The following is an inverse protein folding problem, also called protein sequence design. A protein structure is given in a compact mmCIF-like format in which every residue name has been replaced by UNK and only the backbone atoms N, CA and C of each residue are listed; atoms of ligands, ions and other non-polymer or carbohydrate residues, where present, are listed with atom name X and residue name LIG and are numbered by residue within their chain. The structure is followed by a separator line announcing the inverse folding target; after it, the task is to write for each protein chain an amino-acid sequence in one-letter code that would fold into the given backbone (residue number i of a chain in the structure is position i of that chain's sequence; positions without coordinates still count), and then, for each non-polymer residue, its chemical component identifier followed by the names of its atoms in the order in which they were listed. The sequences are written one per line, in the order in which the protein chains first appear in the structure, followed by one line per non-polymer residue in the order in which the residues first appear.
data_IF_055050390717
#
_entry.id   IF_055050390717
#
_cell.length_a   1.000
_cell.length_b   1.000
_cell.length_c   1.000
_cell.angle_alpha   90.00
_cell.angle_beta   90.00
_cell.angle_gamma   90.00
#
_symmetry.space_group_name_H-M   'P 1'
#
loop_
_entity.id
_entity.type
_entity.pdbx_description
1 polymer ?
#
# COMPACT_ATOMS: atom_id res chain seq x y z
N UNK A 1 23.22 -18.20 21.45
CA UNK A 1 22.02 -17.03 21.85
C UNK A 1 21.28 -16.72 19.77
N UNK A 2 20.55 -17.46 20.19
CA UNK A 2 19.60 -16.55 18.98
C UNK A 2 18.88 -15.92 19.32
N UNK A 3 19.40 -14.41 18.61
CA UNK A 3 18.78 -13.27 18.20
C UNK A 3 17.37 -13.51 17.43
N UNK A 4 16.33 -13.31 17.88
CA UNK A 4 15.16 -13.58 17.67
C UNK A 4 14.81 -11.95 17.47
N UNK A 5 15.04 -11.73 15.99
CA UNK A 5 14.10 -9.82 15.67
C UNK A 5 12.90 -10.43 15.15
N UNK A 6 12.52 -9.53 15.90
CA UNK A 6 11.29 -9.73 15.95
C UNK A 6 10.71 -8.35 14.72
N UNK A 7 9.95 -9.10 13.79
CA UNK A 7 10.01 -8.04 12.72
C UNK A 7 8.12 -7.57 12.53
N UNK A 8 8.57 -5.86 12.46
CA UNK A 8 6.94 -5.73 11.99
C UNK A 8 7.37 -5.60 10.55
N UNK A 9 5.99 -5.65 9.87
CA UNK A 9 6.05 -5.44 8.00
C UNK A 9 4.40 -4.33 8.17
N UNK A 10 4.32 -4.03 7.25
CA UNK A 10 3.33 -2.88 7.05
C UNK A 10 2.83 -3.05 5.65
N UNK A 11 1.62 -3.74 5.49
CA UNK A 11 0.55 -3.24 4.02
C UNK A 11 0.04 -2.14 3.95
N UNK A 12 0.40 -1.79 2.92
CA UNK A 12 -0.18 -0.37 2.43
C UNK A 12 -1.07 -0.02 0.73
N UNK A 13 -1.24 0.68 1.01
CA UNK A 13 -2.00 1.43 -0.67
C UNK A 13 -2.65 2.46 -0.69
N UNK A 14 -2.65 3.03 -1.93
CA UNK A 14 -2.86 4.76 -2.62
C UNK A 14 -4.16 4.19 -3.03
N UNK A 15 -5.46 4.74 -2.49
CA UNK A 15 -6.42 4.87 -3.13
C UNK A 15 -6.87 5.97 -4.06
N UNK A 16 -7.02 6.12 -5.08
CA UNK A 16 -7.30 7.49 -5.96
C UNK A 16 -8.99 7.20 -6.82
N UNK A 17 -9.06 8.18 -6.53
CA UNK A 17 -10.55 8.51 -7.10
C UNK A 17 -10.17 8.29 -8.61
N UNK A 18 -11.35 7.71 -9.18
CA UNK A 18 -11.18 7.99 -10.64
C UNK A 18 -11.06 9.35 -11.71
N UNK A 19 -12.07 10.47 -10.82
CA UNK A 19 -11.76 11.82 -11.52
C UNK A 19 -10.04 12.30 -11.02
N UNK A 20 -9.56 11.55 -10.35
CA UNK A 20 -8.13 12.06 -10.00
C UNK A 20 -8.70 13.65 -8.35
N UNK A 21 -9.60 13.54 -8.08
CA UNK A 21 -10.10 14.35 -6.87
C UNK A 21 -9.47 13.83 -5.73
N UNK A 22 -9.30 13.08 -5.12
CA UNK A 22 -8.80 12.57 -3.98
C UNK A 22 -8.07 11.38 -3.91
N UNK A 23 -7.00 11.26 -2.90
CA UNK A 23 -6.17 10.19 -2.85
C UNK A 23 -6.23 9.61 -1.69
N UNK A 24 -6.78 8.59 -0.65
CA UNK A 24 -6.96 8.18 0.59
C UNK A 24 -5.72 7.09 0.42
N UNK A 25 -4.89 7.17 1.75
CA UNK A 25 -4.15 6.32 2.01
C UNK A 25 -4.74 5.45 3.33
N UNK A 26 -4.25 3.61 2.50
CA UNK A 26 -4.69 2.62 3.75
C UNK A 26 -3.22 1.94 4.25
N UNK A 27 -3.19 1.60 5.42
CA UNK A 27 -1.59 1.28 6.25
C UNK A 27 -2.40 -0.05 7.26
N UNK A 28 -2.03 -0.84 7.32
CA UNK A 28 -2.34 -1.95 8.40
C UNK A 28 -0.49 -2.71 8.26
N UNK A 29 -0.45 -2.19 9.73
CA UNK A 29 0.55 -2.93 9.96
C UNK A 29 0.34 -4.23 11.04
N UNK A 30 1.79 -5.22 10.83
CA UNK A 30 1.56 -6.50 10.80
C UNK A 30 2.61 -7.19 11.50
N UNK A 31 3.54 -7.99 12.82
CA UNK A 31 3.87 -8.45 13.30
C UNK A 31 4.03 -9.96 12.17
N UNK A 32 5.36 -9.95 11.95
CA UNK A 32 5.96 -10.72 11.06
C UNK A 32 6.20 -10.86 9.66
N UNK A 33 6.31 -11.43 8.99
CA UNK A 33 6.42 -11.51 7.55
C UNK A 33 5.38 -10.92 7.03
N UNK A 34 4.52 -10.32 5.82
CA UNK A 34 3.37 -10.38 5.04
C UNK A 34 3.36 -11.85 4.35
N UNK A 35 2.57 -12.55 4.15
CA UNK A 35 2.87 -14.08 3.39
C UNK A 35 0.62 -13.54 2.48
N UNK A 36 0.48 -14.35 1.96
CA UNK A 36 -0.75 -14.36 1.17
C UNK A 36 -2.42 -14.56 1.68
N UNK A 37 -2.61 -14.70 3.11
CA UNK A 37 -3.26 -14.67 4.06
C UNK A 37 -3.77 -13.24 4.39
N UNK A 38 -2.49 -12.82 5.07
CA UNK A 38 -2.75 -11.30 5.16
C UNK A 38 -2.88 -10.52 4.01
N UNK A 39 -1.99 -10.44 2.94
CA UNK A 39 -2.62 -9.66 1.45
C UNK A 39 -4.26 -9.85 1.45
N UNK A 40 -4.89 -11.35 1.34
CA UNK A 40 -6.26 -10.86 1.10
C UNK A 40 -7.39 -10.53 2.31
N UNK A 41 -6.47 -10.47 3.48
CA UNK A 41 -7.32 -10.12 4.68
C UNK A 41 -7.56 -8.49 4.56
N UNK A 42 -6.13 -7.95 4.35
CA UNK A 42 -5.99 -6.31 3.47
C UNK A 42 -7.22 -6.01 2.84
N UNK A 43 -7.14 -7.04 1.53
CA UNK A 43 -7.55 -6.27 0.31
C UNK A 43 -9.21 -6.28 0.88
N UNK A 44 -10.15 -7.74 1.76
CA UNK A 44 -11.18 -7.82 2.46
C UNK A 44 -11.47 -6.16 3.25
N UNK A 45 -10.30 -5.76 3.81
CA UNK A 45 -10.75 -4.50 4.78
C UNK A 45 -11.34 -3.31 3.89
N UNK A 46 -10.33 -3.27 2.58
CA UNK A 46 -9.92 -2.17 1.76
C UNK A 46 -11.45 -2.14 0.46
N UNK A 47 -11.87 -3.48 0.47
CA UNK A 47 -13.09 -3.40 -0.14
C UNK A 47 -14.40 -2.71 0.47
N UNK A 48 -14.32 -2.95 2.08
CA UNK A 48 -14.99 -2.40 2.96
C UNK A 48 -15.03 -0.79 2.90
N UNK A 49 -14.53 -0.55 2.42
CA UNK A 49 -13.98 1.31 2.33
C UNK A 49 -14.11 1.48 1.23
N UNK A 50 -14.16 0.57 -0.18
CA UNK A 50 -14.50 0.92 -2.13
C UNK A 50 -15.86 0.68 -2.30
N UNK A 51 -16.28 2.11 -2.35
CA UNK A 51 -17.93 1.79 -3.03
C UNK A 51 -18.19 0.91 -4.22
N UNK A 52 -17.02 1.40 -5.22
CA UNK A 52 -16.97 0.91 -6.66
C UNK A 52 -16.15 -0.05 -7.06
N UNK A 53 -15.88 -0.84 -8.22
CA UNK A 53 -15.45 -1.72 -8.73
C UNK A 53 -13.70 -1.20 -8.68
N UNK A 54 -12.91 -1.63 -8.29
CA UNK A 54 -11.44 -1.27 -8.34
C UNK A 54 -10.65 -2.01 -9.31
N UNK A 55 -9.63 -0.75 -9.48
CA UNK A 55 -8.28 -1.83 -10.30
C UNK A 55 -7.37 -1.42 -9.61
N UNK A 56 -6.87 -2.51 -9.27
CA UNK A 56 -5.33 -2.50 -8.01
C UNK A 56 -4.35 -2.75 -8.95
N UNK A 57 -3.43 -1.78 -9.16
CA UNK A 57 -2.02 -1.93 -9.89
C UNK A 57 -0.97 -2.31 -8.15
N UNK A 58 -0.35 -2.99 -8.87
CA UNK A 58 0.36 -3.47 -7.65
C UNK A 58 1.73 -4.14 -7.93
N UNK A 59 2.95 -4.25 -7.62
CA UNK A 59 3.89 -5.13 -7.57
C UNK A 59 4.05 -6.80 -7.56
N UNK A 60 5.07 -7.61 -8.02
CA UNK A 60 5.27 -8.86 -8.24
C UNK A 60 6.17 -9.53 -6.61
N UNK A 61 5.26 -8.83 -5.37
CA UNK A 61 6.27 -9.33 -4.18
C UNK A 61 5.85 -10.83 -3.57
N UNK A 62 6.28 -11.73 -3.77
CA UNK A 62 5.95 -13.11 -3.26
C UNK A 62 4.68 -13.19 -2.60
N UNK A 63 4.05 -12.67 -1.86
CA UNK A 63 3.11 -12.48 -1.20
C UNK A 63 1.70 -12.20 -1.99
N UNK A 64 2.28 -11.74 -3.55
CA UNK A 64 1.03 -11.13 -4.05
C UNK A 64 1.26 -12.46 -5.35
N UNK A 65 2.08 -12.55 -5.28
CA UNK A 65 1.95 -13.92 -6.43
C UNK A 65 1.53 -14.96 -6.21
N UNK A 66 1.63 -15.42 -4.90
CA UNK A 66 0.92 -16.98 -3.96
C UNK A 66 -0.40 -17.17 -4.36
N UNK A 67 -0.08 -18.35 -4.55
CA UNK A 67 -1.36 -19.02 -5.09
C UNK A 67 -2.66 -19.03 -4.24
N UNK A 68 -2.67 -18.99 -3.00
CA UNK A 68 -3.46 -18.47 -2.32
C UNK A 68 -4.44 -16.86 -2.46
N UNK A 69 -3.49 -15.88 -2.64
CA UNK A 69 -3.62 -14.86 -3.27
C UNK A 69 -4.20 -14.83 -4.48
N UNK A 70 -3.79 -15.39 -5.18
CA UNK A 70 -4.34 -15.91 -7.05
C UNK A 70 -5.66 -16.03 -6.87
N UNK A 71 -5.94 -17.55 -5.77
CA UNK A 71 -6.99 -18.32 -6.51
C UNK A 71 -7.78 -17.19 -5.21
N UNK A 72 -7.74 -16.23 -4.31
CA UNK A 72 -8.89 -15.46 -4.02
C UNK A 72 -9.15 -14.84 -4.90
N UNK A 73 -8.74 -14.08 -5.48
CA UNK A 73 -8.45 -12.68 -6.51
C UNK A 73 -9.27 -13.33 -7.61
N UNK A 74 -9.08 -14.46 -8.34
CA UNK A 74 -9.82 -14.67 -9.37
C UNK A 74 -11.38 -15.09 -8.73
N UNK A 75 -12.01 -15.26 -7.46
CA UNK A 75 -13.15 -15.42 -7.17
C UNK A 75 -13.79 -13.84 -6.73
N UNK A 76 -12.89 -13.00 -6.97
CA UNK A 76 -13.48 -11.61 -6.78
C UNK A 76 -13.45 -10.51 -8.17
N UNK A 77 -13.35 -10.64 -9.08
CA UNK A 77 -13.41 -10.08 -10.80
C UNK A 77 -14.72 -9.56 -10.96
N UNK A 78 -15.96 -9.51 -9.89
CA UNK A 78 -16.84 -8.88 -10.21
C UNK A 78 -16.79 -7.63 -9.59
N UNK A 79 -15.65 -7.06 -8.59
CA UNK A 79 -15.43 -5.71 -8.31
C UNK A 79 -13.86 -5.57 -8.33
N UNK A 80 -13.02 -6.61 -8.27
CA UNK A 80 -11.25 -6.26 -8.06
C UNK A 80 -11.32 -6.60 -9.76
N UNK A 81 -10.60 -5.95 -10.84
CA UNK A 81 -9.66 -5.96 -11.19
C UNK A 81 -7.45 -5.58 -11.03
N UNK A 82 -6.89 -6.79 -11.93
CA UNK A 82 -5.41 -6.49 -10.85
C UNK A 82 -4.71 -6.04 -12.69
N UNK A 83 -3.89 -4.87 -12.51
CA UNK A 83 -2.80 -4.97 -13.27
C UNK A 83 -1.32 -4.72 -12.44
N UNK A 84 -0.74 -5.40 -13.37
CA UNK A 84 0.86 -5.37 -12.92
C UNK A 84 1.79 -4.67 -12.54
N UNK A 85 2.28 -3.79 -11.98
CA UNK A 85 3.67 -2.99 -12.16
C UNK A 85 4.71 -3.65 -13.18
N UNK A 86 5.46 -3.01 -13.97
CA UNK A 86 6.94 -4.22 -14.39
C UNK A 86 7.49 -4.53 -13.23
N UNK A 87 8.02 -5.26 -13.84
CA UNK A 87 9.09 -6.09 -12.99
C UNK A 87 10.34 -5.04 -12.89
N UNK A 88 10.87 -4.56 -11.32
CA UNK A 88 12.27 -3.62 -11.06
C UNK A 88 11.36 -2.09 -11.52
N UNK A 89 10.15 -1.93 -11.18
CA UNK A 89 10.19 -0.21 -11.43
C UNK A 89 9.51 -0.12 -9.80
N UNK A 90 10.40 0.22 -8.78
CA UNK A 90 9.73 0.88 -7.75
C UNK A 90 9.49 1.95 -7.86
N UNK A 91 9.76 3.14 -8.88
CA UNK A 91 9.35 4.46 -9.46
C UNK A 91 8.11 4.24 -9.51
N UNK A 92 7.86 3.11 -9.84
CA UNK A 92 6.32 3.37 -10.37
C UNK A 92 5.25 3.65 -9.74
N UNK A 93 5.68 2.85 -8.06
CA UNK A 93 4.68 2.30 -7.25
C UNK A 93 4.88 3.50 -6.23
N UNK A 94 3.38 4.20 -6.31
CA UNK A 94 3.55 5.32 -5.35
C UNK A 94 4.18 5.22 -3.71
N UNK A 95 3.52 3.73 -3.70
CA UNK A 95 3.43 3.74 -1.89
C UNK A 95 5.14 3.42 -1.20
N UNK A 96 6.26 3.64 -2.57
CA UNK A 96 7.76 3.68 -1.92
C UNK A 96 8.05 4.97 -1.49
N UNK A 97 7.08 6.02 -2.01
CA UNK A 97 7.51 7.56 -1.41
C UNK A 97 6.73 7.29 0.00
N UNK A 98 5.06 6.90 0.08
CA UNK A 98 5.21 6.39 1.40
C UNK A 98 5.81 5.86 2.19
N UNK A 99 7.13 5.01 2.12
CA UNK A 99 7.68 4.34 3.25
C UNK A 99 8.48 5.11 2.88
N UNK A 100 9.71 5.74 1.81
CA UNK A 100 10.36 6.69 2.02
C UNK A 100 9.87 7.70 3.19
N UNK A 101 8.68 8.52 2.78
CA UNK A 101 8.30 9.30 3.53
C UNK A 101 8.41 8.72 5.67
N UNK A 102 7.59 7.50 5.59
CA UNK A 102 7.56 7.49 6.93
C UNK A 102 9.15 6.98 7.57
N UNK A 103 9.70 6.23 6.65
CA UNK A 103 11.26 6.46 7.05
C UNK A 103 11.69 7.51 7.87
N UNK A 104 11.80 8.39 7.08
CA UNK A 104 12.48 9.73 6.96
C UNK A 104 11.95 10.68 8.22
N UNK A 105 11.01 10.23 8.20
CA UNK A 105 9.76 11.24 9.52
C UNK A 105 9.68 10.54 10.57
N UNK A 106 9.22 9.83 10.72
CA UNK A 106 8.36 8.88 12.02
C UNK A 106 9.35 8.03 12.54
N UNK A 107 10.59 7.22 11.66
CA UNK A 107 11.00 6.28 11.93
C UNK A 107 12.38 6.74 12.39
N UNK A 108 12.67 8.32 11.71
CA UNK A 108 14.12 8.39 11.83
C UNK A 108 14.73 8.77 13.43
N UNK A 109 15.98 7.92 13.34
CA UNK A 109 16.72 7.82 14.67
C UNK A 109 15.32 7.07 16.07
N UNK A 110 14.89 6.33 15.16
CA UNK A 110 14.18 5.59 16.72
C UNK A 110 14.66 4.00 16.73
N UNK A 111 14.92 3.64 17.70
CA UNK A 111 15.73 2.29 17.78
C UNK A 111 14.81 1.97 19.11
N UNK A 112 13.80 1.54 18.92
CA UNK A 112 12.51 0.83 19.93
C UNK A 112 13.63 -0.42 20.52
N UNK A 113 13.79 -0.74 21.75
CA UNK A 113 13.91 -1.71 22.75
C UNK A 113 12.62 -3.16 22.19
N UNK A 114 11.33 -2.70 22.23
CA UNK A 114 10.17 -3.48 22.29
C UNK A 114 9.30 -3.57 20.88
N UNK A 115 9.18 -4.78 19.73
CA UNK A 115 8.39 -4.82 18.80
C UNK A 115 7.26 -3.69 19.01
N UNK A 116 6.33 -3.71 20.34
CA UNK A 116 5.34 -3.30 20.75
C UNK A 116 5.76 -1.12 20.37
N UNK A 117 6.80 -0.99 20.73
CA UNK A 117 7.02 0.26 20.91
C UNK A 117 7.37 0.64 19.04
N UNK A 118 7.47 -0.05 18.25
CA UNK A 118 8.00 0.31 16.84
C UNK A 118 6.73 -0.23 16.29
N UNK A 119 5.67 -0.52 17.14
CA UNK A 119 4.30 -0.28 16.33
C UNK A 119 3.35 0.59 16.52
N UNK A 120 3.86 1.51 18.18
CA UNK A 120 3.10 2.05 18.26
C UNK A 120 3.74 3.54 17.44
N UNK A 121 4.87 3.78 16.84
CA UNK A 121 5.30 4.75 16.34
C UNK A 121 4.99 4.55 15.05
N UNK A 122 5.19 3.88 14.18
CA UNK A 122 4.53 3.26 13.45
C UNK A 122 3.10 3.77 13.01
N UNK A 123 2.02 3.47 13.57
CA UNK A 123 1.11 3.65 13.63
C UNK A 123 0.55 5.23 14.29
N UNK A 124 1.66 6.06 15.05
CA UNK A 124 1.44 7.73 15.03
C UNK A 124 2.11 7.97 13.26
N UNK A 125 3.13 7.46 12.72
CA UNK A 125 3.16 8.06 11.45
C UNK A 125 2.08 7.86 10.55
N UNK A 126 1.25 6.60 10.22
CA UNK A 126 0.16 6.58 9.61
C UNK A 126 -0.89 7.30 9.88
N UNK A 127 -1.24 7.87 11.35
CA UNK A 127 -2.47 8.81 11.88
C UNK A 127 -1.83 10.43 11.14
N UNK A 128 -0.38 10.55 10.98
CA UNK A 128 0.16 11.48 10.48
C UNK A 128 -0.51 12.22 9.23
N UNK A 129 -0.02 10.78 8.31
CA UNK A 129 0.03 10.82 6.94
C UNK A 129 -1.55 10.99 6.59
N UNK A 130 -2.50 10.14 7.22
CA UNK A 130 -3.82 10.30 7.13
C UNK A 130 -4.28 11.41 6.89
N UNK A 131 -3.90 12.28 7.91
CA UNK A 131 -4.42 13.55 8.27
C UNK A 131 -3.92 14.77 7.05
N UNK A 132 -2.98 14.37 6.42
CA UNK A 132 -2.79 15.45 5.17
C UNK A 132 -2.96 14.84 3.54
N UNK A 133 -4.03 14.88 3.20
CA UNK A 133 -4.44 14.85 1.98
C UNK A 133 -3.49 14.78 0.93
N UNK A 134 -3.08 16.69 0.94
CA UNK A 134 -2.13 16.28 -0.40
C UNK A 134 -0.92 15.62 0.08
N UNK A 135 -0.33 15.50 0.94
CA UNK A 135 0.63 14.38 0.96
C UNK A 135 0.81 12.69 0.58
N UNK A 136 -0.82 12.43 0.16
CA UNK A 136 -0.98 11.30 -0.31
C UNK A 136 -1.15 11.36 -2.30
N UNK A 137 -1.42 12.61 -2.42
CA UNK A 137 -1.44 12.71 -3.78
C UNK A 137 -0.57 12.92 -4.04
N UNK A 138 0.74 13.85 -3.51
CA UNK A 138 2.35 13.84 -3.86
C UNK A 138 3.03 12.67 -4.37
N UNK A 139 2.52 11.71 -3.00
CA UNK A 139 3.70 10.15 -3.45
C UNK A 139 3.18 10.32 -5.07
N UNK A 140 1.48 10.21 -5.19
CA UNK A 140 1.10 9.68 -6.58
C UNK A 140 1.52 10.76 -7.28
N UNK A 141 1.58 12.01 -7.24
CA UNK A 141 2.59 12.63 -8.53
C UNK A 141 3.74 12.43 -8.64
N UNK A 142 4.78 12.28 -7.40
CA UNK A 142 6.03 12.12 -7.54
C UNK A 142 6.48 10.33 -8.47
N UNK A 143 5.07 9.40 -8.53
CA UNK A 143 5.73 8.12 -8.98
C UNK A 143 5.55 8.14 -10.70
N UNK A 144 5.94 7.65 -11.39
CA UNK A 144 6.33 7.56 -12.76
C UNK A 144 4.65 6.90 -13.80
N UNK A 145 3.74 6.27 -12.65
CA UNK A 145 2.46 5.88 -12.63
C UNK A 145 1.80 7.16 -12.84
N UNK A 146 1.44 8.12 -12.48
CA UNK A 146 0.64 9.11 -12.24
C UNK A 146 0.79 9.79 -13.74
N UNK A 147 1.93 10.31 -14.82
CA UNK A 147 1.13 10.52 -16.07
C UNK A 147 0.21 9.81 -16.33
N UNK A 148 0.79 8.27 -16.67
CA UNK A 148 0.00 7.45 -17.64
C UNK A 148 -1.61 7.24 -16.95
N UNK A 149 -1.80 7.38 -16.02
CA UNK A 149 -3.37 7.52 -15.18
C UNK A 149 -3.72 8.53 -15.80
N UNK A 150 -3.29 9.66 -15.48
CA UNK A 150 -3.96 11.34 -15.73
C UNK A 150 -4.26 11.01 -17.47
N UNK A 151 -3.59 9.98 -18.33
CA UNK A 151 -3.64 10.34 -19.95
C UNK A 151 -4.78 9.12 -20.08
N UNK A 152 -4.90 8.06 -19.32
CA UNK A 152 -6.08 6.83 -19.47
C UNK A 152 -7.37 7.58 -18.91
N UNK A 153 -6.73 8.36 -17.53
CA UNK A 153 -8.50 8.97 -17.30
C UNK A 153 -9.61 9.91 -18.42
N UNK A 154 -8.17 11.01 -19.02
CA UNK A 154 -8.81 11.87 -19.67
C UNK A 154 -9.56 11.08 -21.00
N UNK A 155 -9.20 10.02 -21.13
CA UNK A 155 -9.00 9.37 -22.74
C UNK A 155 -11.02 8.86 -22.72
N UNK A 156 -11.36 8.47 -21.74
CA UNK A 156 -12.37 8.09 -21.03
C UNK A 156 -13.62 8.89 -20.61
N UNK A 157 -13.51 10.28 -20.01
CA UNK A 157 -14.64 11.43 -20.71
C UNK A 157 -14.69 11.72 -21.54
#
# INVERSE_FOLDING_TARGET
MHFNWERLSVIGALAVAPDLSRVRTFLSPKPGSVDGPSVVAFLRSLRRHMPAPVLLVWDRLPAHVKRTTRKWIADQRHWLQIEWLPPYAPELNPVEYLWSHLDATSLANFAPDKLAELEAQVRRGIRQVRRKDDLAFSFLKHSGLYPELYNVLRETQ
#
